data_IF_739481289170
#
_entry.id   IF_739481289170
#
_cell.length_a   1.000
_cell.length_b   1.000
_cell.length_c   1.000
_cell.angle_alpha   90.00
_cell.angle_beta   90.00
_cell.angle_gamma   90.00
#
_symmetry.space_group_name_H-M   'P 1'
#
loop_
_entity.id
_entity.type
_entity.pdbx_description
1 polymer ?
#
# COMPACT_ATOMS: atom_id res chain seq x y z
N UNK A 1 15.82 14.55 -31.01
CA UNK A 1 15.43 14.12 -32.12
C UNK A 1 14.22 12.77 -31.47
N UNK A 2 13.05 13.50 -30.09
CA UNK A 2 11.75 12.83 -30.23
C UNK A 2 11.00 13.51 -30.77
N UNK A 3 11.34 15.30 -31.66
CA UNK A 3 9.74 15.61 -32.02
C UNK A 3 9.74 15.16 -33.56
N UNK A 4 10.05 14.62 -33.74
CA UNK A 4 10.44 14.10 -35.85
C UNK A 4 9.73 12.72 -35.56
N UNK A 5 9.05 12.01 -34.69
CA UNK A 5 8.58 10.71 -34.89
C UNK A 5 6.80 10.85 -34.61
N UNK A 6 6.24 11.61 -33.63
CA UNK A 6 5.06 12.08 -33.95
C UNK A 6 4.66 13.16 -35.05
N UNK A 7 5.24 13.96 -35.31
CA UNK A 7 5.17 14.72 -36.23
C UNK A 7 4.68 13.81 -37.74
N UNK A 8 5.24 12.52 -37.94
CA UNK A 8 5.15 12.06 -39.04
C UNK A 8 3.99 10.73 -38.82
N UNK A 9 3.82 10.58 -37.48
CA UNK A 9 2.48 9.97 -37.14
C UNK A 9 1.07 10.40 -37.67
N UNK A 10 1.23 11.96 -37.32
CA UNK A 10 0.27 13.04 -37.26
C UNK A 10 0.46 12.99 -39.06
N UNK A 11 1.47 13.30 -39.70
CA UNK A 11 1.04 13.38 -41.21
C UNK A 11 0.48 12.52 -41.63
N UNK A 12 1.03 11.01 -41.22
CA UNK A 12 0.32 9.86 -41.96
C UNK A 12 -1.46 9.59 -41.59
N UNK A 13 -1.69 9.62 -40.72
CA UNK A 13 -2.79 10.22 -39.96
C UNK A 13 -3.78 10.90 -40.90
N UNK A 14 -3.24 12.34 -40.84
CA UNK A 14 -3.66 13.12 -41.98
C UNK A 14 -4.05 12.60 -43.50
N UNK A 15 -3.08 12.18 -43.86
CA UNK A 15 -3.04 11.48 -45.54
C UNK A 15 -3.65 10.94 -45.66
N UNK A 16 -4.19 9.51 -44.73
CA UNK A 16 -4.64 7.98 -44.72
C UNK A 16 -6.21 8.85 -44.16
N UNK A 17 -6.73 9.70 -43.92
CA UNK A 17 -7.59 10.44 -43.36
C UNK A 17 -8.46 10.92 -44.62
N UNK A 18 -7.58 11.76 -45.35
CA UNK A 18 -8.03 12.84 -46.52
C UNK A 18 -8.39 11.72 -47.54
N UNK A 19 -7.74 10.62 -47.83
CA UNK A 19 -7.90 9.41 -48.50
C UNK A 19 -8.59 8.96 -48.56
N UNK A 20 -9.18 8.31 -47.39
CA UNK A 20 -10.81 8.00 -46.78
C UNK A 20 -11.81 8.95 -47.30
N UNK A 21 -11.63 9.85 -47.18
CA UNK A 21 -12.50 10.93 -47.51
C UNK A 21 -12.95 11.23 -49.43
N UNK A 22 -12.24 10.29 -50.30
CA UNK A 22 -11.98 10.37 -51.83
C UNK A 22 -12.28 9.33 -52.40
N UNK A 23 -12.90 8.44 -51.27
CA UNK A 23 -13.16 7.25 -51.67
C UNK A 23 -14.86 7.56 -52.12
N UNK A 24 -15.26 6.47 -53.13
CA UNK A 24 -17.26 6.56 -52.92
C UNK A 24 -17.75 6.18 -51.85
N UNK A 25 -18.94 6.55 -51.64
CA UNK A 25 -19.28 6.28 -50.30
C UNK A 25 -19.58 4.68 -49.64
N UNK A 26 -19.94 3.85 -50.56
CA UNK A 26 -20.11 2.83 -50.57
C UNK A 26 -18.80 1.58 -49.97
N UNK A 27 -17.41 2.40 -50.90
CA UNK A 27 -16.12 1.48 -50.23
C UNK A 27 -15.69 2.43 -48.80
N UNK A 28 -15.72 3.79 -48.15
CA UNK A 28 -15.98 4.00 -46.72
C UNK A 28 -16.69 3.32 -46.07
N UNK A 29 -17.78 2.88 -46.30
CA UNK A 29 -18.45 1.92 -45.28
C UNK A 29 -18.16 0.76 -44.94
N UNK A 30 -17.26 0.51 -46.34
CA UNK A 30 -16.69 -1.30 -46.14
C UNK A 30 -15.54 -1.50 -45.93
N UNK A 31 -14.42 -0.15 -46.09
CA UNK A 31 -13.75 -0.01 -45.23
C UNK A 31 -13.44 0.27 -43.80
N UNK A 32 -14.98 0.53 -43.64
CA UNK A 32 -14.88 1.26 -41.85
C UNK A 32 -15.49 -0.13 -41.41
N UNK A 33 -16.19 -1.06 -41.66
CA UNK A 33 -17.16 -2.41 -41.47
C UNK A 33 -15.47 -3.08 -41.49
N UNK A 34 -14.54 -3.37 -42.56
CA UNK A 34 -13.50 -4.42 -42.40
C UNK A 34 -12.90 -4.62 -41.11
N UNK A 35 -12.32 -2.46 -40.85
CA UNK A 35 -11.67 -1.83 -40.06
C UNK A 35 -11.85 -2.37 -38.88
N UNK A 36 -13.30 -2.46 -38.14
CA UNK A 36 -13.99 -2.63 -37.36
C UNK A 36 -14.26 -4.31 -36.75
N UNK A 37 -13.85 -4.84 -37.79
CA UNK A 37 -13.95 -6.41 -37.94
C UNK A 37 -12.51 -6.88 -37.41
N UNK A 38 -11.94 -6.20 -37.66
CA UNK A 38 -10.57 -6.35 -37.80
C UNK A 38 -9.87 -6.33 -36.17
N UNK A 39 -10.52 -5.20 -35.69
CA UNK A 39 -10.56 -4.58 -34.24
C UNK A 39 -11.14 -5.62 -33.71
N UNK A 40 -12.29 -6.33 -34.17
CA UNK A 40 -13.60 -6.55 -33.06
C UNK A 40 -12.43 -8.41 -33.07
N UNK A 41 -11.74 -8.88 -33.77
CA UNK A 41 -11.17 -9.85 -34.03
C UNK A 41 -9.95 -9.69 -33.44
N UNK A 42 -8.89 -9.11 -33.69
CA UNK A 42 -7.86 -8.79 -32.49
C UNK A 42 -8.20 -8.47 -31.44
N UNK A 43 -9.35 -8.26 -30.72
CA UNK A 43 -9.47 -7.84 -29.44
C UNK A 43 -9.93 -9.10 -28.86
N UNK A 44 -10.70 -10.15 -29.48
CA UNK A 44 -10.99 -11.37 -28.90
C UNK A 44 -10.19 -12.26 -28.78
N UNK A 45 -9.20 -12.10 -29.85
CA UNK A 45 -7.76 -12.98 -30.01
C UNK A 45 -7.07 -12.75 -28.60
N UNK A 46 -6.78 -11.05 -28.13
CA UNK A 46 -5.91 -11.17 -27.41
C UNK A 46 -6.43 -11.38 -25.82
N UNK A 47 -7.70 -10.97 -25.73
CA UNK A 47 -8.76 -11.74 -25.02
C UNK A 47 -8.72 -12.75 -23.94
N UNK A 48 -8.80 -13.95 -24.98
CA UNK A 48 -8.97 -15.31 -25.19
C UNK A 48 -7.27 -15.60 -24.51
N UNK A 49 -6.07 -14.90 -25.29
CA UNK A 49 -5.01 -15.12 -24.95
C UNK A 49 -4.78 -15.11 -22.78
N UNK A 50 -5.34 -13.73 -22.82
CA UNK A 50 -5.38 -13.60 -21.86
C UNK A 50 -6.15 -13.81 -20.36
N UNK A 51 -6.77 -15.01 -20.91
CA UNK A 51 -7.97 -15.96 -20.36
C UNK A 51 -6.87 -16.76 -20.27
N UNK A 52 -6.22 -17.70 -20.71
CA UNK A 52 -5.38 -18.54 -20.75
C UNK A 52 -4.41 -18.34 -19.96
N UNK A 53 -3.99 -17.57 -19.93
CA UNK A 53 -2.98 -16.75 -18.73
C UNK A 53 -3.46 -16.57 -17.45
N UNK A 54 -4.18 -16.12 -17.53
CA UNK A 54 -5.26 -15.97 -15.92
C UNK A 54 -5.59 -17.55 -15.42
N UNK A 55 -6.11 -18.50 -16.69
CA UNK A 55 -6.37 -19.60 -16.10
C UNK A 55 -5.44 -20.39 -15.52
N UNK A 56 -4.34 -20.29 -16.12
CA UNK A 56 -2.91 -21.08 -16.09
C UNK A 56 -2.11 -20.55 -14.47
N UNK A 57 -2.18 -19.32 -14.30
CA UNK A 57 -2.09 -18.68 -13.02
C UNK A 57 -2.95 -18.56 -12.02
N UNK A 58 -4.29 -19.26 -12.42
CA UNK A 58 -5.21 -19.53 -11.08
C UNK A 58 -5.03 -21.08 -11.33
N UNK A 59 -4.49 -22.33 -12.16
CA UNK A 59 -4.33 -23.42 -11.69
C UNK A 59 -3.07 -23.64 -10.85
N UNK A 60 -1.62 -22.95 -11.01
CA UNK A 60 -1.00 -23.01 -10.40
C UNK A 60 -1.06 -22.04 -9.07
N UNK A 61 -1.98 -21.06 -8.59
CA UNK A 61 -1.68 -20.60 -7.29
C UNK A 61 -2.95 -22.10 -6.54
N UNK A 62 -3.57 -22.78 -7.30
CA UNK A 62 -4.36 -23.72 -6.57
C UNK A 62 -3.73 -24.72 -6.07
N UNK A 63 -2.56 -24.92 -7.08
CA UNK A 63 -1.52 -26.05 -6.65
C UNK A 63 -0.97 -25.71 -5.84
N UNK A 64 -0.65 -24.79 -5.85
CA UNK A 64 0.50 -23.92 -4.35
C UNK A 64 -0.35 -23.80 -3.03
N UNK A 65 -1.64 -24.12 -3.27
CA UNK A 65 -2.92 -23.46 -1.88
C UNK A 65 -2.71 -25.43 -1.62
N UNK A 66 -2.68 -26.40 -2.41
CA UNK A 66 -3.05 -27.52 -1.80
C UNK A 66 -1.69 -28.10 -1.54
N UNK A 67 -0.26 -27.82 -1.83
CA UNK A 67 0.53 -27.97 -1.86
C UNK A 67 0.93 -27.59 -0.18
N UNK A 68 0.44 -26.18 0.09
CA UNK A 68 0.28 -25.53 1.49
C UNK A 68 -0.48 -26.32 2.17
N UNK A 69 -1.77 -26.75 2.13
CA UNK A 69 -2.36 -27.65 2.53
C UNK A 69 -1.80 -29.23 3.24
N UNK A 70 -0.92 -29.59 2.14
CA UNK A 70 -0.16 -30.84 2.69
C UNK A 70 0.39 -30.94 3.46
N UNK A 71 1.47 -30.15 3.29
CA UNK A 71 2.40 -28.87 4.40
C UNK A 71 1.90 -28.75 5.56
N UNK A 72 1.01 -28.12 5.65
CA UNK A 72 0.47 -27.84 7.11
C UNK A 72 -0.28 -28.99 7.48
N UNK A 73 -0.76 -29.80 6.92
CA UNK A 73 -1.21 -31.59 7.57
C UNK A 73 -0.41 -32.32 8.00
N UNK A 74 0.76 -32.33 7.68
CA UNK A 74 1.78 -32.53 8.42
C UNK A 74 2.71 -31.83 9.62
N UNK A 75 2.54 -30.77 9.79
CA UNK A 75 3.37 -30.29 10.58
C UNK A 75 2.42 -29.64 11.86
N UNK A 76 0.81 -29.94 11.71
CA UNK A 76 -0.08 -29.44 12.19
C UNK A 76 -1.49 -30.49 12.58
N UNK A 77 -2.35 -30.35 12.42
CA UNK A 77 -3.43 -30.93 12.57
C UNK A 77 -4.30 -30.41 10.96
N UNK A 78 -4.72 -31.41 10.51
CA UNK A 78 -5.44 -31.42 8.84
C UNK A 78 -6.88 -30.71 8.91
N UNK A 79 -7.40 -30.81 10.34
CA UNK A 79 -8.86 -29.78 10.59
C UNK A 79 -7.87 -28.30 10.39
N UNK A 80 -6.67 -27.96 11.11
CA UNK A 80 -6.14 -26.90 11.17
C UNK A 80 -6.06 -26.07 9.50
N UNK A 81 -5.06 -27.02 8.56
CA UNK A 81 -4.85 -26.88 7.65
C UNK A 81 -6.00 -27.22 6.39
N UNK A 82 -7.32 -27.75 7.02
CA UNK A 82 -8.52 -27.59 6.31
C UNK A 82 -9.29 -26.07 6.21
N UNK A 83 -8.79 -25.48 7.81
CA UNK A 83 -9.46 -23.99 7.91
C UNK A 83 -8.82 -23.23 6.99
N UNK A 84 -7.35 -23.59 7.12
CA UNK A 84 -6.57 -22.55 6.05
C UNK A 84 -6.88 -22.67 4.85
N UNK A 85 -7.22 -23.77 4.22
CA UNK A 85 -7.18 -23.82 2.77
C UNK A 85 -8.20 -23.21 2.34
N UNK A 86 -9.35 -23.42 3.19
CA UNK A 86 -10.57 -22.88 2.66
C UNK A 86 -10.80 -21.65 2.58
N UNK A 87 -10.56 -20.85 3.76
CA UNK A 87 -10.02 -19.09 4.08
C UNK A 87 -8.96 -18.82 2.58
N UNK A 88 -7.99 -19.10 2.61
CA UNK A 88 -6.76 -18.90 1.36
C UNK A 88 -7.74 -18.70 0.20
N UNK A 89 -8.37 -20.08 -0.09
CA UNK A 89 -9.23 -20.47 -1.31
C UNK A 89 -10.33 -19.44 -1.56
N UNK A 90 -10.73 -19.10 -0.70
CA UNK A 90 -11.60 -17.75 -0.64
C UNK A 90 -11.64 -16.93 -1.24
N UNK A 91 -10.21 -16.21 -0.51
CA UNK A 91 -8.99 -15.23 -0.89
C UNK A 91 -9.22 -15.21 -2.25
N UNK A 92 -8.50 -16.06 -2.53
CA UNK A 92 -7.92 -16.27 -3.85
C UNK A 92 -8.74 -16.17 -4.51
N UNK A 93 -10.01 -16.87 -4.67
CA UNK A 93 -10.98 -16.96 -5.73
C UNK A 93 -11.60 -15.28 -5.72
N UNK A 94 -11.40 -14.71 -4.59
CA UNK A 94 -12.09 -13.25 -5.27
C UNK A 94 -11.07 -12.26 -5.55
N UNK A 95 -9.45 -12.67 -5.71
CA UNK A 95 -8.64 -12.14 -6.09
C UNK A 95 -8.76 -12.22 -7.72
N UNK A 96 -9.03 -14.01 -8.02
CA UNK A 96 -9.10 -14.43 -9.36
C UNK A 96 -10.26 -14.11 -10.08
N UNK A 97 -11.89 -14.26 -9.66
CA UNK A 97 -12.93 -13.09 -9.77
C UNK A 97 -12.71 -11.96 -10.36
N UNK A 98 -12.31 -11.06 -9.50
CA UNK A 98 -11.75 -9.84 -9.91
C UNK A 98 -11.15 -9.27 -11.13
N UNK A 99 -10.14 -9.80 -11.16
CA UNK A 99 -9.42 -9.74 -12.05
C UNK A 99 -9.75 -10.03 -13.72
N UNK A 100 -10.47 -11.32 -13.37
CA UNK A 100 -11.20 -11.61 -14.51
C UNK A 100 -12.67 -11.38 -14.80
N UNK A 101 -12.99 -10.26 -14.19
CA UNK A 101 -14.59 -9.14 -14.44
C UNK A 101 -13.32 -8.10 -15.35
N UNK A 102 -12.18 -7.24 -14.88
CA UNK A 102 -11.98 -6.53 -15.04
C UNK A 102 -10.73 -6.50 -16.44
N UNK A 103 -10.30 -7.97 -16.52
CA UNK A 103 -9.32 -7.89 -17.89
C UNK A 103 -9.70 -7.09 -19.40
N UNK A 104 -10.92 -6.67 -19.49
CA UNK A 104 -10.66 -5.74 -20.67
C UNK A 104 -10.64 -3.98 -20.04
N UNK A 105 -9.76 -4.16 -18.53
CA UNK A 105 -9.19 -2.69 -18.95
C UNK A 105 -7.63 -3.24 -18.86
N UNK A 106 -6.89 -4.14 -19.14
CA UNK A 106 -5.41 -4.04 -19.57
C UNK A 106 -5.11 -3.65 -20.96
N UNK A 107 -4.85 -2.30 -21.03
CA UNK A 107 -5.06 -1.59 -21.70
C UNK A 107 -4.15 0.43 -21.31
N UNK A 108 -3.14 1.05 -22.08
CA UNK A 108 -2.89 2.31 -21.25
C UNK A 108 -3.61 3.15 -21.48
N UNK A 109 -4.66 3.31 -21.97
CA UNK A 109 -6.02 4.48 -21.94
C UNK A 109 -6.83 3.39 -22.76
N UNK A 110 -8.26 4.67 -22.03
CA UNK A 110 -9.43 3.68 -22.72
C UNK A 110 -9.70 3.88 -24.30
N UNK A 111 -8.62 4.10 -24.55
CA UNK A 111 -9.13 4.76 -26.02
C UNK A 111 -8.21 3.83 -27.06
N UNK A 112 -6.86 3.05 -26.18
CA UNK A 112 -6.20 2.09 -26.71
C UNK A 112 -6.70 0.43 -27.21
N UNK A 113 -5.87 0.27 -27.83
CA UNK A 113 -6.14 -1.35 -27.58
C UNK A 113 -5.76 -2.07 -27.18
N UNK A 114 -6.37 -3.25 -26.30
CA UNK A 114 -5.47 -4.25 -25.63
C UNK A 114 -4.02 -4.66 -25.56
N UNK A 115 -3.71 -4.89 -24.63
CA UNK A 115 -1.84 -5.17 -24.47
C UNK A 115 -2.39 -6.97 -24.45
N UNK A 116 -1.33 -7.13 -25.29
CA UNK A 116 -1.16 -8.94 -25.99
C UNK A 116 -1.26 -10.01 -24.73
N UNK A 117 -0.65 -9.63 -23.82
CA UNK A 117 -0.40 -10.11 -22.87
C UNK A 117 -1.01 -9.32 -21.17
N UNK A 118 -0.85 -9.93 -20.14
CA UNK A 118 -0.79 -9.34 -19.02
C UNK A 118 0.18 -8.38 -18.83
N UNK A 119 1.67 -8.91 -18.71
CA UNK A 119 2.53 -7.90 -18.41
C UNK A 119 3.19 -8.19 -17.21
N UNK A 120 4.42 -8.10 -17.19
CA UNK A 120 5.21 -8.05 -16.13
C UNK A 120 4.80 -8.00 -14.67
N UNK A 121 3.91 -6.05 -14.82
CA UNK A 121 3.32 -5.49 -13.71
C UNK A 121 2.60 -6.37 -12.66
N UNK A 122 1.19 -6.71 -13.99
CA UNK A 122 -0.21 -6.92 -13.60
C UNK A 122 0.30 -8.69 -13.23
N UNK A 123 1.75 -9.48 -13.63
CA UNK A 123 1.43 -10.82 -13.24
C UNK A 123 2.42 -10.71 -11.40
N UNK A 124 3.12 -9.49 -11.08
CA UNK A 124 3.56 -9.52 -10.16
C UNK A 124 2.75 -9.04 -9.17
N UNK A 125 1.49 -7.96 -9.61
CA UNK A 125 0.35 -7.60 -8.72
C UNK A 125 -0.30 -9.40 -8.41
N UNK A 126 -0.34 -9.86 -9.50
CA UNK A 126 -1.29 -11.06 -9.39
C UNK A 126 -1.07 -12.47 -8.28
N UNK A 127 0.18 -11.98 -8.24
CA UNK A 127 1.41 -12.83 -7.15
C UNK A 127 1.57 -12.21 -5.91
N UNK A 128 0.95 -10.91 -5.73
CA UNK A 128 0.91 -10.19 -4.52
C UNK A 128 -0.24 -10.58 -3.91
N UNK A 129 -1.72 -10.61 -4.88
CA UNK A 129 -2.49 -11.17 -4.19
C UNK A 129 -2.96 -12.53 -3.94
N UNK A 130 -2.22 -12.93 -4.16
CA UNK A 130 -1.87 -14.84 -3.76
C UNK A 130 -1.18 -14.53 -2.54
N UNK A 131 0.02 -13.93 -2.22
CA UNK A 131 0.65 -13.74 -1.19
C UNK A 131 -0.53 -13.29 -0.20
N UNK A 132 -1.02 -12.57 -0.84
CA UNK A 132 -2.08 -12.18 0.87
C UNK A 132 -3.18 -12.62 0.84
N UNK A 133 -3.61 -13.74 0.14
CA UNK A 133 -4.82 -15.09 0.29
C UNK A 133 -3.96 -15.83 1.02
N UNK A 134 -2.80 -16.51 0.82
CA UNK A 134 -1.97 -17.36 1.49
C UNK A 134 -1.66 -16.91 2.99
N UNK A 135 -1.34 -15.34 3.41
CA UNK A 135 -1.55 -14.67 4.69
C UNK A 135 -3.14 -15.01 5.61
N UNK A 136 -3.77 -14.55 4.62
CA UNK A 136 -5.39 -14.65 5.02
C UNK A 136 -5.79 -16.31 5.14
N UNK A 137 -5.21 -17.13 4.83
CA UNK A 137 -5.21 -18.63 5.49
C UNK A 137 -4.82 -18.33 6.68
N UNK A 138 -4.35 -17.84 7.57
CA UNK A 138 -3.79 -17.78 8.81
C UNK A 138 -5.29 -17.16 9.59
N UNK A 139 -5.88 -16.74 9.43
CA UNK A 139 -7.28 -16.15 10.20
C UNK A 139 -7.87 -16.98 10.82
N UNK A 140 -7.92 -16.60 12.31
CA UNK A 140 -8.85 -17.29 13.04
C UNK A 140 -8.11 -18.58 13.43
N UNK A 141 -7.00 -18.44 13.38
CA UNK A 141 -6.13 -19.63 13.94
C UNK A 141 -4.91 -19.31 14.99
N UNK A 142 -5.04 -20.46 16.11
CA UNK A 142 -4.01 -20.31 16.82
C UNK A 142 -2.86 -20.53 16.47
N UNK A 143 -1.95 -19.53 16.64
CA UNK A 143 -0.56 -20.12 16.30
C UNK A 143 0.31 -20.46 17.27
N UNK A 144 0.59 -22.13 17.49
CA UNK A 144 1.26 -22.48 18.16
C UNK A 144 2.68 -22.81 18.05
N UNK A 145 2.62 -23.10 16.62
CA UNK A 145 4.26 -23.43 16.16
C UNK A 145 4.84 -22.33 15.75
N UNK A 146 5.90 -22.61 15.60
CA UNK A 146 6.96 -21.22 15.30
C UNK A 146 7.03 -20.65 14.00
N UNK A 147 6.68 -21.80 12.88
CA UNK A 147 6.51 -21.69 11.73
C UNK A 147 5.03 -20.77 11.57
N UNK A 148 3.83 -21.63 11.84
CA UNK A 148 2.60 -20.36 12.22
C UNK A 148 2.82 -19.22 12.49
N UNK A 149 3.52 -18.54 13.19
CA UNK A 149 4.07 -17.37 13.65
C UNK A 149 4.84 -16.70 12.50
N UNK A 150 5.82 -17.81 11.64
CA UNK A 150 6.84 -16.78 10.92
C UNK A 150 6.32 -16.98 9.37
N UNK A 151 5.59 -17.74 8.80
CA UNK A 151 5.21 -17.72 7.43
C UNK A 151 4.37 -16.80 7.46
N UNK A 152 2.95 -15.97 8.13
CA UNK A 152 2.37 -15.55 7.61
C UNK A 152 3.09 -13.64 7.64
N UNK A 153 4.45 -14.03 8.43
CA UNK A 153 5.15 -12.18 8.66
C UNK A 153 5.72 -12.52 6.83
N UNK A 154 6.67 -13.69 6.97
CA UNK A 154 6.85 -13.77 5.19
C UNK A 154 6.44 -13.50 4.23
N UNK A 155 4.89 -14.19 4.31
CA UNK A 155 3.99 -14.06 2.94
C UNK A 155 4.07 -12.23 2.72
N UNK A 156 3.67 -11.80 3.69
CA UNK A 156 3.26 -10.54 4.06
C UNK A 156 3.98 -9.55 3.70
N UNK A 157 5.16 -9.64 4.12
CA UNK A 157 6.44 -9.01 3.44
C UNK A 157 6.93 -9.04 2.31
N UNK A 158 6.87 -10.35 1.63
CA UNK A 158 7.46 -10.33 0.68
C UNK A 158 6.18 -9.79 -0.52
N UNK A 159 4.90 -9.95 0.10
CA UNK A 159 3.56 -9.07 -0.66
C UNK A 159 3.84 -7.59 -0.59
N UNK A 160 4.12 -6.89 0.84
CA UNK A 160 4.53 -5.76 0.89
C UNK A 160 6.11 -5.10 -0.20
N UNK A 161 7.26 -6.28 -0.49
CA UNK A 161 7.68 -5.80 -1.60
C UNK A 161 7.46 -5.48 -2.90
N UNK A 162 6.54 -6.69 -3.18
CA UNK A 162 5.94 -6.72 -4.37
C UNK A 162 5.39 -5.57 -4.74
N UNK A 163 4.65 -5.15 -4.08
CA UNK A 163 3.74 -3.70 -4.28
C UNK A 163 4.60 -2.98 -4.61
N UNK A 164 5.95 -2.42 -4.59
CA UNK A 164 6.88 -1.47 -4.71
C UNK A 164 7.41 -1.81 -5.89
N UNK A 165 7.68 -3.25 -6.22
CA UNK A 165 8.76 -3.66 -7.71
C UNK A 165 7.88 -3.39 -8.87
N UNK A 166 6.01 -4.43 -8.75
CA UNK A 166 5.05 -3.86 -9.60
C UNK A 166 5.02 -2.70 -10.29
N UNK A 167 5.12 -1.87 -9.64
CA UNK A 167 4.72 -0.41 -10.63
C UNK A 167 6.03 -0.30 -10.92
N UNK A 168 7.22 -0.31 -10.30
CA UNK A 168 9.06 -0.11 -11.06
C UNK A 168 8.97 -1.24 -12.38
N UNK A 169 8.78 -2.25 -12.48
CA UNK A 169 8.56 -3.09 -13.39
C UNK A 169 7.32 -2.98 -14.53
N UNK A 170 6.33 -2.29 -14.57
CA UNK A 170 5.26 -1.31 -15.51
C UNK A 170 6.38 -0.52 -15.90
N UNK A 171 6.66 0.24 -15.12
CA UNK A 171 7.51 1.48 -15.96
C UNK A 171 8.34 1.22 -16.33
N UNK A 172 9.02 0.47 -16.13
CA UNK A 172 10.61 -0.15 -16.82
C UNK A 172 10.11 -1.33 -18.17
N UNK A 173 9.41 -1.78 -17.99
CA UNK A 173 8.68 -2.60 -19.49
C UNK A 173 7.50 -1.51 -20.44
N UNK A 174 7.08 -0.87 -19.90
CA UNK A 174 6.63 0.57 -20.50
C UNK A 174 5.14 -0.01 -20.98
N UNK A 175 4.66 -0.74 -19.79
CA UNK A 175 3.22 -1.16 -19.98
C UNK A 175 2.72 -0.92 -18.90
N UNK A 176 2.39 0.05 -18.18
CA UNK A 176 1.86 0.94 -17.36
C UNK A 176 0.02 0.58 -17.91
N UNK A 177 -1.02 0.09 -17.09
CA UNK A 177 -2.26 -0.70 -17.25
C UNK A 177 -2.99 -0.41 -16.20
N UNK A 178 -4.33 -0.02 -17.01
CA UNK A 178 -5.51 0.75 -16.27
C UNK A 178 -6.06 -0.49 -15.41
N UNK A 179 -5.98 -1.53 -15.92
CA UNK A 179 -5.97 -2.95 -15.10
C UNK A 179 -5.32 -3.01 -13.96
N UNK A 180 -3.94 -2.83 -14.00
CA UNK A 180 -2.50 -2.59 -12.89
C UNK A 180 -3.21 -1.92 -11.68
N UNK A 181 -3.35 -0.28 -12.30
CA UNK A 181 -3.23 0.59 -11.62
C UNK A 181 -4.87 0.34 -10.08
N UNK A 182 -5.66 -0.29 -11.53
CA UNK A 182 -7.47 -0.94 -10.44
C UNK A 182 -6.95 -1.87 -9.44
N UNK A 183 -5.93 -2.99 -9.75
CA UNK A 183 -5.84 -4.30 -9.32
C UNK A 183 -4.98 -3.28 -7.85
N UNK A 184 -3.94 -2.70 -8.45
CA UNK A 184 -3.06 -2.14 -7.31
C UNK A 184 -3.69 -1.70 -6.15
N UNK A 185 -4.74 -0.94 -6.38
CA UNK A 185 -5.74 -0.07 -4.98
C UNK A 185 -6.28 -1.15 -4.52
N UNK A 186 -6.76 -2.40 -5.16
CA UNK A 186 -7.67 -3.54 -5.11
C UNK A 186 -6.99 -4.20 -4.12
N UNK A 187 -6.02 -4.53 -3.93
CA UNK A 187 -5.03 -5.56 -3.50
C UNK A 187 -4.50 -5.03 -2.30
N UNK A 188 -3.91 -3.72 -2.42
CA UNK A 188 -3.94 -2.65 -1.29
C UNK A 188 -4.78 -2.82 -0.31
N UNK A 189 -5.76 -2.26 -0.73
CA UNK A 189 -7.00 -2.47 0.45
C UNK A 189 -7.34 -3.68 0.79
N UNK A 190 -7.15 -5.05 0.21
CA UNK A 190 -7.55 -6.26 0.65
C UNK A 190 -6.02 -6.51 1.79
N UNK A 191 -5.34 -6.40 1.32
CA UNK A 191 -4.34 -6.35 2.48
C UNK A 191 -4.35 -5.42 3.63
N UNK A 192 -4.86 -4.21 3.52
CA UNK A 192 -4.82 -3.17 4.88
C UNK A 192 -5.68 -4.03 5.54
N UNK A 193 -7.16 -5.41 4.68
CA UNK A 193 -7.82 -5.82 5.98
C UNK A 193 -7.46 -7.23 6.96
N UNK A 194 -6.73 -7.60 5.40
CA UNK A 194 -5.93 -9.11 5.94
C UNK A 194 -5.16 -9.02 6.91
N UNK A 195 -4.13 -8.23 6.98
CA UNK A 195 -3.22 -8.22 7.41
C UNK A 195 -3.23 -7.81 9.15
N UNK A 196 -4.46 -6.59 9.66
CA UNK A 196 -4.91 -5.93 10.22
C UNK A 196 -5.47 -7.21 11.25
N UNK A 197 -6.25 -7.85 10.60
CA UNK A 197 -7.21 -9.19 10.85
C UNK A 197 -6.50 -9.69 11.72
N UNK A 198 -5.58 -10.36 10.90
CA UNK A 198 -4.20 -11.54 11.33
C UNK A 198 -3.94 -10.79 12.58
N UNK A 199 -2.78 -9.49 12.91
CA UNK A 199 -2.35 -9.15 13.50
C UNK A 199 -3.32 -8.79 14.95
N UNK A 200 -4.32 -8.36 14.63
CA UNK A 200 -5.18 -8.68 15.83
C UNK A 200 -5.99 -10.05 16.41
N UNK A 201 -6.24 -11.13 15.67
CA UNK A 201 -6.23 -12.21 16.14
C UNK A 201 -5.05 -12.45 17.30
N UNK A 202 -3.57 -12.18 16.64
CA UNK A 202 -2.62 -12.53 17.39
C UNK A 202 -2.32 -11.77 18.67
N UNK A 203 -3.19 -10.45 18.84
CA UNK A 203 -3.16 -9.80 19.90
C UNK A 203 -2.27 -8.62 19.90
N UNK A 204 -1.38 -8.52 18.87
CA UNK A 204 -0.50 -7.33 18.51
C UNK A 204 -1.37 -6.46 17.79
N UNK A 205 -2.22 -6.17 17.60
CA UNK A 205 -3.18 -4.65 17.46
C UNK A 205 -4.41 -4.31 18.09
N UNK A 206 -4.60 -3.14 18.05
CA UNK A 206 -5.77 -3.16 19.29
C UNK A 206 -6.97 -3.22 18.03
N UNK A 207 -8.55 -3.42 18.04
CA UNK A 207 -9.40 -3.70 16.72
C UNK A 207 -10.05 -2.44 16.50
N UNK A 208 -9.27 -0.90 17.06
CA UNK A 208 -9.61 0.18 16.24
C UNK A 208 -8.98 0.16 15.44
N UNK A 209 -7.67 0.00 15.16
CA UNK A 209 -6.97 -0.32 14.03
C UNK A 209 -7.87 -0.61 12.38
N UNK A 210 -8.56 -1.31 12.57
CA UNK A 210 -9.59 -1.59 11.44
C UNK A 210 -11.03 -0.55 11.04
N UNK A 211 -10.06 0.66 12.02
CA UNK A 211 -11.43 1.81 11.22
C UNK A 211 -10.14 2.18 10.38
N UNK A 212 -9.21 2.07 9.56
CA UNK A 212 -7.84 2.37 8.21
C UNK A 212 -8.90 1.34 7.58
N UNK A 213 -9.03 -0.21 7.54
CA UNK A 213 -9.70 -0.83 6.33
C UNK A 213 -11.15 -0.57 6.29
N UNK A 214 -12.00 -0.08 7.35
CA UNK A 214 -13.06 0.57 6.64
C UNK A 214 -13.31 1.93 6.09
N UNK A 215 -12.25 2.64 6.63
CA UNK A 215 -11.92 3.98 6.25
C UNK A 215 -12.27 4.05 4.60
N UNK A 216 -11.00 3.12 4.07
CA UNK A 216 -11.02 3.35 2.52
C UNK A 216 -13.06 3.18 1.39
N UNK A 217 -13.48 1.42 2.51
CA UNK A 217 -14.80 1.60 1.63
C UNK A 217 -15.93 2.15 2.04
N UNK A 218 -15.61 2.94 3.27
CA UNK A 218 -16.46 3.99 3.40
C UNK A 218 -16.55 5.29 2.45
N UNK A 219 -15.28 5.13 2.14
CA UNK A 219 -14.98 7.06 1.49
C UNK A 219 -15.40 6.48 0.09
N UNK A 220 -15.04 5.09 -0.97
CA UNK A 220 -15.75 4.81 -1.95
C UNK A 220 -16.71 4.55 -2.15
N UNK A 221 -17.83 4.16 -1.28
CA UNK A 221 -18.78 4.06 -1.11
C UNK A 221 -19.61 5.32 -0.76
N UNK A 222 -18.96 6.56 -0.28
CA UNK A 222 -19.56 7.59 -0.42
C UNK A 222 -19.17 8.37 -1.89
N UNK A 223 -18.25 7.98 -2.76
CA UNK A 223 -18.37 8.72 -3.84
C UNK A 223 -19.43 7.93 -4.60
N UNK A 224 -19.61 6.75 -4.37
CA UNK A 224 -20.45 6.04 -5.59
C UNK A 224 -21.94 6.96 -5.25
N UNK A 225 -22.15 7.03 -4.27
CA UNK A 225 -23.27 7.47 -3.51
C UNK A 225 -23.50 8.79 -3.89
N UNK A 226 -22.61 10.09 -4.03
CA UNK A 226 -22.66 11.18 -4.37
C UNK A 226 -22.68 11.24 -5.91
N UNK A 227 -21.74 10.32 -6.81
CA UNK A 227 -22.26 10.20 -8.58
C UNK A 227 -23.75 9.98 -8.82
N UNK A 228 -24.04 8.65 -7.76
CA UNK A 228 -25.56 8.22 -8.32
C UNK A 228 -26.86 9.18 -8.16
N UNK A 229 -26.46 10.61 -7.03
CA UNK A 229 -27.14 11.53 -6.43
C UNK A 229 -27.02 12.56 -7.58
N UNK A 230 -26.14 12.76 -8.42
CA UNK A 230 -25.77 13.55 -9.73
C UNK A 230 -24.88 14.82 -8.40
N UNK A 231 -24.57 14.77 -7.58
CA UNK A 231 -23.60 15.42 -6.61
C UNK A 231 -22.64 15.77 -7.43
N UNK A 232 -21.44 17.08 -7.44
CA UNK A 232 -20.34 16.92 -7.83
C UNK A 232 -19.85 16.49 -6.82
N UNK A 233 -18.37 15.79 -7.50
CA UNK A 233 -17.54 15.19 -7.13
C UNK A 233 -15.73 15.88 -7.53
N UNK A 234 -15.77 16.51 -6.36
CA UNK A 234 -14.41 17.55 -6.82
C UNK A 234 -12.93 16.70 -6.63
N UNK A 235 -11.94 16.86 -7.97
CA UNK A 235 -10.69 16.62 -7.90
C UNK A 235 -9.84 16.56 -7.09
N UNK A 236 -9.07 15.63 -6.37
CA UNK A 236 -8.01 15.62 -5.33
C UNK A 236 -7.52 16.10 -5.92
N UNK A 237 -6.64 17.15 -5.57
CA UNK A 237 -5.14 17.40 -6.20
C UNK A 237 -4.09 15.90 -5.72
N UNK A 238 -2.87 16.45 -6.57
CA UNK A 238 -2.01 15.34 -5.91
C UNK A 238 -1.17 15.65 -4.76
N UNK A 239 -1.32 14.53 -3.59
CA UNK A 239 -0.64 14.51 -2.51
C UNK A 239 0.05 13.64 -2.46
N UNK A 240 1.72 13.82 -2.34
CA UNK A 240 2.34 12.97 -2.24
C UNK A 240 2.49 12.08 -0.93
N UNK A 241 1.91 12.62 0.01
CA UNK A 241 1.92 12.37 1.61
C UNK A 241 0.89 10.94 1.52
N UNK A 242 -0.61 10.97 0.73
CA UNK A 242 -1.57 9.85 0.95
C UNK A 242 -0.17 8.57 0.31
N UNK A 243 0.76 8.90 -0.87
CA UNK A 243 1.59 7.59 -0.84
C UNK A 243 2.23 6.95 0.32
N UNK A 244 3.28 7.91 0.61
CA UNK A 244 3.99 8.07 1.37
C UNK A 244 3.81 7.11 3.09
N UNK A 245 2.37 7.46 3.54
CA UNK A 245 1.51 7.06 4.48
C UNK A 245 0.97 5.59 4.04
N UNK A 246 0.59 5.17 3.21
CA UNK A 246 0.16 4.05 2.59
C UNK A 246 1.24 3.11 3.11
N UNK A 247 2.33 3.28 2.27
CA UNK A 247 3.62 2.71 2.01
C UNK A 247 4.68 2.50 3.68
N UNK A 248 4.15 3.62 4.68
CA UNK A 248 4.55 3.21 5.99
C UNK A 248 3.30 2.40 6.77
N UNK A 249 1.94 2.37 6.62
CA UNK A 249 1.00 1.45 6.94
C UNK A 249 1.37 0.32 6.43
N UNK A 250 1.75 -0.15 5.30
CA UNK A 250 2.19 -1.54 4.94
C UNK A 250 3.60 -2.40 5.52
N UNK A 251 4.47 -1.49 5.66
CA UNK A 251 5.38 -1.78 6.26
C UNK A 251 5.62 -1.72 7.96
N UNK A 252 4.80 -1.09 8.05
CA UNK A 252 4.15 -1.00 10.13
C UNK A 252 3.73 -2.47 10.01
N UNK A 253 2.64 -2.84 9.44
CA UNK A 253 1.90 -4.01 9.15
C UNK A 253 2.74 -5.29 9.16
N UNK A 254 3.50 -5.05 8.18
CA UNK A 254 4.79 -6.27 7.80
C UNK A 254 5.36 -6.31 9.42
N UNK A 255 5.58 -5.41 9.96
CA UNK A 255 7.07 -5.10 11.03
C UNK A 255 6.09 -6.11 12.30
N UNK A 256 5.09 -5.69 12.84
CA UNK A 256 4.14 -5.90 13.54
C UNK A 256 3.83 -7.76 13.41
N UNK A 257 3.63 -8.17 12.14
CA UNK A 257 3.02 -9.86 12.09
C UNK A 257 4.76 -10.16 12.24
N UNK A 258 6.02 -9.86 12.30
CA UNK A 258 7.42 -10.50 12.88
C UNK A 258 7.09 -10.67 14.22
N UNK A 259 7.82 -11.72 14.72
CA UNK A 259 7.83 -12.19 16.46
C UNK A 259 8.77 -11.06 17.22
N UNK A 260 9.00 -10.02 16.54
CA UNK A 260 10.57 -9.07 16.64
C UNK A 260 9.57 -8.01 17.79
N UNK A 261 8.78 -7.85 17.48
CA UNK A 261 8.13 -6.71 18.80
C UNK A 261 7.06 -7.22 19.81
N UNK A 262 7.05 -6.20 21.11
CA UNK A 262 6.29 -6.71 22.10
C UNK A 262 4.67 -5.96 21.45
N UNK A 263 3.87 -6.98 21.65
CA UNK A 263 2.58 -6.82 21.55
C UNK A 263 1.70 -5.44 22.76
N UNK A 264 2.47 -5.15 23.73
CA UNK A 264 2.32 -3.77 24.13
C UNK A 264 2.55 -2.63 23.28
N UNK A 265 3.39 -2.28 22.78
CA UNK A 265 4.39 -1.68 21.94
C UNK A 265 3.71 -1.38 20.44
N UNK A 266 3.28 -2.15 19.86
CA UNK A 266 2.67 -2.55 18.79
C UNK A 266 1.30 -1.96 18.81
N UNK A 267 0.67 -2.25 19.65
CA UNK A 267 -0.60 -1.90 20.14
C UNK A 267 -1.06 -0.33 20.00
N UNK A 268 0.23 0.02 21.01
CA UNK A 268 -0.04 1.96 20.69
C UNK A 268 0.61 2.56 19.72
N UNK A 269 1.88 1.83 18.97
CA UNK A 269 2.23 2.13 17.70
C UNK A 269 1.70 2.36 16.72
N UNK A 270 0.51 0.97 17.18
CA UNK A 270 -0.85 0.61 15.72
C UNK A 270 -1.76 2.28 16.02
N UNK A 271 -2.19 2.37 17.07
CA UNK A 271 -3.03 3.51 17.51
C UNK A 271 -2.49 4.75 16.95
N UNK A 272 -1.07 4.88 16.94
CA UNK A 272 -0.64 6.25 17.03
C UNK A 272 0.13 6.05 15.51
N UNK A 273 0.07 5.51 14.53
CA UNK A 273 0.32 5.46 13.31
C UNK A 273 -1.20 5.49 11.77
N UNK A 274 -2.55 4.65 12.88
CA UNK A 274 -3.36 5.03 12.32
C UNK A 274 -3.95 6.50 12.55
N UNK A 275 -3.76 7.36 13.15
CA UNK A 275 -4.58 8.42 13.67
C UNK A 275 -4.24 9.70 12.28
N UNK A 276 -2.64 9.83 11.87
CA UNK A 276 -2.79 10.17 10.61
C UNK A 276 -3.26 10.20 9.20
N UNK A 277 -3.33 8.90 9.05
CA UNK A 277 -4.19 8.18 8.15
C UNK A 277 -5.69 8.68 8.01
N UNK A 278 -6.22 8.38 9.21
CA UNK A 278 -7.90 8.76 9.62
C UNK A 278 -7.56 10.18 9.40
N UNK A 279 -7.16 11.03 9.32
CA UNK A 279 -6.71 12.70 9.23
C UNK A 279 -7.01 12.63 8.36
N UNK A 280 -6.37 11.99 7.35
CA UNK A 280 -5.85 12.35 5.77
C UNK A 280 -7.23 12.08 5.12
N UNK A 281 -7.90 10.54 5.28
CA UNK A 281 -9.16 10.24 4.74
C UNK A 281 -10.37 11.47 5.29
N UNK A 282 -10.47 11.60 6.56
CA UNK A 282 -11.55 13.37 6.98
C UNK A 282 -10.96 14.02 5.54
N UNK A 283 -10.46 14.83 5.90
CA UNK A 283 -9.67 15.95 5.38
C UNK A 283 -10.10 15.57 3.55
N UNK A 284 -9.36 14.89 3.05
CA UNK A 284 -9.68 14.15 1.79
C UNK A 284 -11.74 13.87 1.32
N UNK A 285 -12.40 13.65 1.83
CA UNK A 285 -13.52 13.53 1.90
C UNK A 285 -14.05 15.01 1.92
N UNK A 286 -13.47 15.70 3.15
CA UNK A 286 -14.36 17.65 3.09
C UNK A 286 -14.07 18.17 1.69
N UNK A 287 -12.44 17.73 1.25
CA UNK A 287 -12.41 18.23 -0.44
C UNK A 287 -13.21 18.04 -1.32
N UNK A 288 -14.00 16.18 -0.67
CA UNK A 288 -13.94 15.44 -2.49
C UNK A 288 -15.51 16.65 -2.35
N UNK A 289 -16.31 16.51 -1.42
CA UNK A 289 -18.02 17.05 -0.76
C UNK A 289 -18.06 18.47 -0.63
N UNK A 290 -16.55 19.29 -1.27
CA UNK A 290 -16.83 20.59 -1.89
C UNK A 290 -16.91 21.15 -0.46
N UNK A 291 -16.56 20.78 0.95
CA UNK A 291 -17.00 21.71 2.10
C UNK A 291 -15.84 22.02 2.28
N UNK A 292 -14.44 22.09 1.74
CA UNK A 292 -13.49 22.21 1.75
C UNK A 292 -12.63 22.93 0.56
N UNK A 293 -12.13 24.59 0.39
CA UNK A 293 -11.28 24.81 -0.64
C UNK A 293 -9.73 23.22 -0.91
N UNK A 294 -9.53 23.03 -2.05
CA UNK A 294 -7.99 22.04 -2.26
C UNK A 294 -6.87 22.81 -1.83
N UNK A 295 -6.90 24.20 -1.46
CA UNK A 295 -5.69 25.14 -0.53
C UNK A 295 -5.70 24.45 0.65
N UNK A 296 -6.25 24.20 1.01
CA UNK A 296 -6.17 23.58 2.60
C UNK A 296 -5.22 22.70 2.81
N UNK A 297 -5.15 21.87 1.61
CA UNK A 297 -3.80 20.63 2.08
C UNK A 297 -2.55 21.58 2.28
N UNK A 298 -2.27 22.28 1.08
CA UNK A 298 -0.92 22.66 1.11
C UNK A 298 -0.92 24.09 2.71
N UNK A 299 -1.84 24.55 2.85
CA UNK A 299 -1.68 25.09 4.15
C UNK A 299 -1.79 24.40 5.05
N UNK A 300 -2.08 23.24 5.36
CA UNK A 300 -1.70 22.37 6.73
C UNK A 300 -0.66 21.52 6.61
N UNK A 301 -0.44 21.13 5.27
CA UNK A 301 0.89 21.08 4.95
C UNK A 301 2.12 21.83 5.62
N UNK A 302 2.18 23.22 5.01
CA UNK A 302 3.17 23.97 5.36
C UNK A 302 2.93 24.28 7.03
N UNK A 303 1.80 24.23 7.44
CA UNK A 303 1.71 24.83 9.04
C UNK A 303 2.40 23.18 10.15
N UNK A 304 2.14 22.25 9.16
CA UNK A 304 2.74 20.53 9.60
C UNK A 304 3.92 20.87 9.92
N UNK A 305 4.96 21.35 8.09
CA UNK A 305 6.04 21.25 8.34
C UNK A 305 7.23 22.11 9.01
N UNK A 306 6.28 23.33 9.69
CA UNK A 306 6.64 24.85 9.90
C UNK A 306 6.92 24.39 11.21
N UNK A 307 5.74 24.10 12.20
CA UNK A 307 5.29 24.14 13.61
C UNK A 307 4.87 22.88 13.68
N UNK A 308 4.47 22.03 13.36
CA UNK A 308 3.99 21.13 13.77
C UNK A 308 5.01 20.08 14.06
N UNK A 309 6.04 19.43 12.77
CA UNK A 309 6.95 18.47 13.10
C UNK A 309 8.42 19.27 13.94
N UNK A 310 8.75 20.28 14.22
CA UNK A 310 9.28 21.19 14.85
C UNK A 310 9.53 20.54 16.68
N UNK A 311 8.05 21.09 16.81
CA UNK A 311 7.20 21.06 18.01
C UNK A 311 7.34 19.32 18.60
N UNK A 312 6.95 18.64 17.61
CA UNK A 312 7.58 17.02 17.94
C UNK A 312 8.71 16.72 18.20
N UNK A 313 9.49 17.34 17.07
CA UNK A 313 11.00 17.26 17.84
C UNK A 313 11.55 17.08 19.41
N UNK A 314 10.99 18.54 19.91
CA UNK A 314 11.25 18.98 21.14
C UNK A 314 10.71 18.75 22.07
N UNK A 315 9.44 18.16 21.64
CA UNK A 315 8.56 17.32 22.82
C UNK A 315 9.40 16.28 23.15
N UNK A 316 9.10 15.51 21.90
CA UNK A 316 10.36 13.99 22.03
C UNK A 316 11.78 13.84 22.64
N UNK A 317 12.25 14.98 22.61
CA UNK A 317 13.46 14.99 23.58
C UNK A 317 13.01 15.43 24.86
N UNK A 318 12.38 16.60 25.13
CA UNK A 318 12.14 16.77 26.62
C UNK A 318 11.43 15.44 27.37
N UNK A 319 10.62 14.54 26.65
CA UNK A 319 10.06 13.40 27.51
C UNK A 319 11.05 12.49 27.32
N UNK A 320 11.81 12.52 26.78
CA UNK A 320 12.79 11.28 26.59
C UNK A 320 14.00 11.90 27.47
N UNK A 321 14.51 12.98 27.88
CA UNK A 321 14.86 13.75 29.18
C UNK A 321 13.80 13.49 30.35
N UNK A 322 12.43 13.45 30.76
CA UNK A 322 11.96 12.68 31.95
C UNK A 322 11.69 11.58 31.93
N UNK A 323 11.63 10.84 31.21
CA UNK A 323 12.03 9.38 30.76
C UNK A 323 13.27 8.82 31.53
N UNK A 324 14.69 9.27 30.78
CA UNK A 324 16.05 9.13 31.69
C UNK A 324 15.58 9.33 33.31
N UNK A 325 14.89 10.79 33.71
CA UNK A 325 15.24 10.95 34.96
C UNK A 325 14.29 10.56 35.75
N UNK A 326 13.05 9.71 35.73
CA UNK A 326 12.03 9.29 36.61
C UNK A 326 12.56 7.76 36.57
N UNK A 327 13.22 7.15 35.36
CA UNK A 327 13.12 6.06 35.54
C UNK A 327 14.53 5.73 36.91
N UNK A 328 14.56 6.48 37.28
CA UNK A 328 15.95 5.79 38.33
C UNK A 328 16.72 4.67 38.88
N UNK A 329 15.65 3.73 38.01
CA UNK A 329 16.45 2.05 37.99
C UNK A 329 15.93 1.15 36.40
N UNK A 330 15.95 1.82 35.69
CA UNK A 330 15.33 1.26 34.16
C UNK A 330 17.18 0.93 33.41
N UNK A 331 18.36 1.46 33.51
CA UNK A 331 19.28 1.43 33.10
C UNK A 331 20.39 1.21 33.57
N UNK A 332 20.91 -0.03 33.31
CA UNK A 332 22.25 0.01 33.39
C UNK A 332 23.02 0.28 31.96
N UNK A 333 24.18 0.35 32.40
CA UNK A 333 24.85 1.68 31.52
C UNK A 333 25.38 0.44 29.99
N UNK A 334 24.71 0.22 29.44
CA UNK A 334 24.22 -0.54 28.20
C UNK A 334 24.78 0.07 26.94
N UNK A 335 24.69 -0.76 25.40
CA UNK A 335 24.58 -0.02 24.32
C UNK A 335 23.69 0.66 24.42
N UNK A 336 22.47 0.47 25.06
CA UNK A 336 20.69 1.17 24.69
C UNK A 336 20.73 2.29 25.10
N UNK A 337 21.50 2.64 26.07
CA UNK A 337 21.36 4.48 26.44
C UNK A 337 21.67 5.13 25.38
N UNK A 338 23.22 4.70 25.03
CA UNK A 338 23.90 5.74 23.95
C UNK A 338 23.23 5.53 22.78
N UNK A 339 22.38 4.04 22.34
CA UNK A 339 22.09 3.97 21.06
C UNK A 339 20.11 5.03 21.24
N UNK A 340 20.09 5.05 21.89
CA UNK A 340 18.45 5.98 23.09
C UNK A 340 19.22 7.88 22.41
N UNK A 341 20.00 7.83 22.88
CA UNK A 341 20.36 8.96 23.15
C UNK A 341 21.29 9.59 22.01
N UNK A 342 21.66 8.68 20.90
CA UNK A 342 21.87 8.88 20.08
C UNK A 342 20.45 9.29 18.67
N UNK A 343 20.27 8.28 19.06
CA UNK A 343 18.48 8.62 18.27
C UNK A 343 17.70 9.68 18.72
N UNK A 344 17.72 10.28 19.62
CA UNK A 344 17.24 11.51 20.22
C UNK A 344 17.71 12.81 19.87
N UNK A 345 19.09 12.35 19.52
CA UNK A 345 19.72 13.30 19.27
C UNK A 345 19.77 13.78 17.59
N UNK A 346 19.80 12.45 16.64
CA UNK A 346 19.70 12.17 15.26
C UNK A 346 17.92 13.53 15.18
N UNK A 347 17.05 12.88 15.69
CA UNK A 347 15.74 13.27 15.77
C UNK A 347 15.50 15.21 16.55
N UNK A 348 16.19 15.21 17.27
CA UNK A 348 16.26 16.24 17.23
C UNK A 348 17.00 17.43 16.57
N UNK A 349 18.63 17.31 16.03
CA UNK A 349 19.29 18.27 14.84
C UNK A 349 18.62 18.53 13.26
N UNK A 350 17.46 17.05 13.77
CA UNK A 350 16.51 16.85 12.16
C UNK A 350 17.74 15.64 11.04
N UNK A 351 19.15 15.63 11.82
CA UNK A 351 20.19 15.04 10.91
C UNK A 351 19.89 12.98 10.90
N UNK A 352 19.25 12.77 9.53
CA UNK A 352 18.89 11.88 9.69
C UNK A 352 17.12 11.37 10.73
N UNK A 353 16.42 12.48 10.76
CA UNK A 353 15.55 12.18 11.86
C UNK A 353 14.51 11.02 11.73
N UNK A 354 14.49 10.49 10.52
CA UNK A 354 13.28 9.53 10.53
C UNK A 354 14.25 7.94 10.79
N UNK A 355 15.35 8.14 10.45
CA UNK A 355 16.16 6.70 10.99
C UNK A 355 16.45 7.03 12.40
N UNK A 356 16.26 8.00 13.02
CA UNK A 356 16.50 8.21 14.71
C UNK A 356 15.15 7.87 15.57
N UNK A 357 14.26 7.89 14.41
CA UNK A 357 12.71 7.92 14.86
C UNK A 357 12.53 6.19 15.19
N UNK A 358 13.09 5.38 13.47
CA UNK A 358 12.75 3.91 13.43
C UNK A 358 13.58 3.57 14.48
N UNK A 359 15.10 3.97 14.66
CA UNK A 359 15.72 3.27 15.44
C UNK A 359 15.16 3.20 17.56
N UNK A 360 14.88 4.49 17.59
CA UNK A 360 14.06 4.67 18.94
C UNK A 360 12.86 3.56 18.95
N UNK A 361 11.82 3.59 18.09
CA UNK A 361 11.01 2.36 17.96
C UNK A 361 11.34 0.85 18.14
N UNK A 362 12.27 0.92 17.50
CA UNK A 362 12.95 -0.79 17.20
C UNK A 362 13.76 -1.07 18.83
N UNK A 363 14.30 -0.19 19.33
CA UNK A 363 14.68 0.08 20.88
C UNK A 363 13.55 0.10 22.08
N UNK A 364 12.61 1.29 21.50
CA UNK A 364 11.33 0.81 22.62
C UNK A 364 11.03 -0.72 22.58
N UNK A 365 11.10 -1.35 21.23
CA UNK A 365 10.64 -2.66 20.86
C UNK A 365 10.78 -3.82 21.61
N UNK A 366 12.72 -3.71 21.72
CA UNK A 366 13.39 -4.53 22.07
C UNK A 366 13.08 -4.40 23.44
N UNK A 367 12.81 -3.47 23.98
CA UNK A 367 13.13 -3.37 25.60
C UNK A 367 12.06 -2.79 26.61
N UNK A 368 10.71 -2.67 25.94
CA UNK A 368 9.35 -2.35 26.63
C UNK A 368 9.06 -3.25 27.86
N UNK A 369 9.33 -3.30 29.04
CA UNK A 369 8.71 -4.03 30.01
C UNK A 369 6.98 -4.08 29.97
N UNK A 370 6.70 -5.87 30.05
CA UNK A 370 5.67 -5.89 29.87
C UNK A 370 4.66 -5.72 31.10
N UNK A 371 5.21 -5.14 32.14
CA UNK A 371 4.70 -4.38 33.50
C UNK A 371 4.59 -2.52 33.25
N UNK A 372 3.58 -2.48 32.59
CA UNK A 372 2.65 -0.99 32.42
C UNK A 372 3.54 -0.18 32.12
N UNK A 373 2.98 0.37 30.96
CA UNK A 373 3.90 1.87 30.07
C UNK A 373 3.29 2.78 31.20
N UNK A 374 4.64 3.62 31.66
CA UNK A 374 4.62 5.02 31.92
C UNK A 374 3.87 5.67 30.97
N UNK A 375 3.07 6.86 31.72
CA UNK A 375 2.65 7.93 30.52
C UNK A 375 3.39 8.59 29.33
N UNK A 376 5.29 8.93 29.84
CA UNK A 376 6.31 9.37 29.20
C UNK A 376 6.50 8.19 28.03
N UNK A 377 6.51 6.88 28.15
CA UNK A 377 6.58 5.65 27.27
C UNK A 377 5.77 6.12 25.80
N UNK A 378 4.08 6.12 26.27
CA UNK A 378 2.95 6.53 25.11
C UNK A 378 3.18 7.57 24.14
N UNK A 379 3.46 8.59 25.08
CA UNK A 379 4.01 9.95 24.52
C UNK A 379 5.52 10.16 23.73
N UNK A 380 6.47 9.28 23.93
CA UNK A 380 7.79 8.92 22.87
C UNK A 380 7.29 7.93 21.76
N UNK A 381 6.25 7.00 21.98
CA UNK A 381 5.75 6.28 20.61
C UNK A 381 4.92 6.81 19.86
N UNK A 382 4.27 7.93 20.18
CA UNK A 382 3.05 8.61 19.39
C UNK A 382 4.03 9.62 19.00
N UNK A 383 5.09 10.42 19.50
CA UNK A 383 6.02 11.62 18.84
C UNK A 383 7.04 11.06 17.97
N UNK A 384 7.63 9.43 18.22
CA UNK A 384 7.85 8.53 17.11
C UNK A 384 7.35 8.57 16.17
N UNK A 385 6.77 8.03 16.03
CA UNK A 385 5.60 7.39 15.13
C UNK A 385 5.22 8.71 14.18
N UNK A 386 5.10 9.38 14.69
CA UNK A 386 4.79 10.76 13.57
C UNK A 386 5.46 11.35 13.07
N UNK A 387 6.93 11.50 14.20
CA UNK A 387 8.20 12.16 13.31
C UNK A 387 8.56 11.11 12.03
N UNK A 388 8.25 9.51 12.36
CA UNK A 388 8.64 8.52 11.45
C UNK A 388 7.64 9.00 9.64
N UNK A 389 6.28 9.48 10.14
CA UNK A 389 5.27 9.20 9.02
C UNK A 389 5.48 10.78 8.62
N UNK A 390 5.46 11.80 9.06
CA UNK A 390 5.49 13.13 8.74
C UNK A 390 6.45 13.67 8.64
N UNK A 391 8.25 13.06 9.28
CA UNK A 391 9.23 13.83 8.87
C UNK A 391 9.30 14.66 10.12
N UNK A 392 10.95 15.20 9.87
CA UNK A 392 11.61 16.28 10.80
C UNK A 392 10.84 17.96 10.67
N UNK A 393 10.27 18.18 9.70
CA UNK A 393 9.98 19.56 9.56
C UNK A 393 11.11 20.71 9.04
N UNK A 394 10.69 21.84 9.23
CA UNK A 394 11.54 22.86 8.78
C UNK A 394 13.07 23.29 9.97
N UNK A 395 13.63 23.51 9.82
CA UNK A 395 15.10 23.96 10.61
C UNK A 395 15.92 22.23 10.50
N UNK A 396 15.68 21.22 10.26
CA UNK A 396 16.95 20.30 10.32
C UNK A 396 17.75 20.26 9.48
N UNK A 397 19.42 20.06 10.19
CA UNK A 397 20.44 19.98 9.76
C UNK A 397 20.61 19.28 7.94
N UNK A 398 20.13 17.86 8.05
CA UNK A 398 19.66 17.22 6.79
C UNK A 398 18.79 16.04 6.81
N UNK A 399 17.76 16.47 5.86
CA UNK A 399 16.85 15.74 5.55
C UNK A 399 16.29 14.44 4.16
N UNK A 400 17.86 13.78 4.77
CA UNK A 400 17.94 12.80 3.71
C UNK A 400 16.65 11.58 3.66
N UNK A 401 15.97 11.34 4.59
CA UNK A 401 15.09 10.64 5.21
C UNK A 401 13.55 11.23 4.19
N UNK A 402 13.27 12.59 4.13
CA UNK A 402 12.67 12.83 3.47
C UNK A 402 12.61 13.61 1.82
N UNK A 403 13.83 13.52 1.53
CA UNK A 403 14.25 13.64 0.07
C UNK A 403 14.42 12.07 -0.34
N UNK A 404 14.60 11.29 0.29
CA UNK A 404 14.76 9.84 -0.06
C UNK A 404 13.76 8.93 -1.00
N UNK A 405 12.52 9.50 0.24
CA UNK A 405 10.94 9.51 0.04
C UNK A 405 10.49 9.86 -0.84
N UNK A 406 10.90 11.31 -1.01
CA UNK A 406 9.96 12.66 -2.26
C UNK A 406 10.74 12.06 -3.44
N UNK A 407 12.06 11.45 -3.71
CA UNK A 407 12.45 11.07 -4.70
C UNK A 407 12.31 9.59 -5.37
N UNK A 408 11.49 8.84 -4.75
CA UNK A 408 10.82 7.39 -4.94
C UNK A 408 9.22 7.63 -4.72
N UNK A 409 8.74 8.63 -4.52
CA UNK A 409 7.13 8.83 -4.69
C UNK A 409 6.89 10.07 -6.34
N UNK A 410 8.32 10.43 -6.48
CA UNK A 410 8.15 11.33 -7.75
C UNK A 410 8.56 10.62 -8.83
N UNK A 411 8.80 9.13 -9.32
CA UNK A 411 9.44 8.63 -10.20
C UNK A 411 9.13 7.42 -10.54
#
# INVERSE_FOLDING_TARGET
>A
MRANSDFKKLGQGRIIAAQFLKLPSGLQVLLCIRILREKAANYDFHSNFMKHELKAITILGCSLLLTGFCLLGLVENWFVAGQWLLQAALLWGLVVQYIWRRLALNRANAETPLYSNLGWGNRLTILRGLLIALTGGFLFQQQTNDVNVLLPAILYTLAAILDRLDGYVARRSQQVSLLGNELDITFDALGLVVAPLLAIGLGKLHWSYLMLSVAYYIYQWGLLRRQRRGLPVYALPPNPLRRTLAGFQMAFIAAVLWPLLSSSLTVIAGIAFMLPVLFGFVVDWLIVSGSFPAQILTTLDLLSWKFFQPVLRVLLVLVSFLAIRNSGQLWQADMSEWVFIFSAGLILFGFAGRLGAFALIMLLGWQYPDTGGHFFDYVLIFTASWILLLGTGRYSLWQWGDEWVARYDGA
#
